data_IF_203319729547
#
_entry.id   IF_203319729547
#
_cell.length_a   1.000
_cell.length_b   1.000
_cell.length_c   1.000
_cell.angle_alpha   90.00
_cell.angle_beta   90.00
_cell.angle_gamma   90.00
#
_symmetry.space_group_name_H-M   'P 1'
#
loop_
_entity.id
_entity.type
_entity.pdbx_description
1 polymer ?
#
# COMPACT_ATOMS: atom_id res chain seq x y z
N UNK A 1 26.64 2.38 -8.95
CA UNK A 1 25.10 1.60 -9.73
C UNK A 1 24.10 1.16 -8.80
N UNK A 2 22.76 1.74 -8.80
CA UNK A 2 22.05 1.92 -7.65
C UNK A 2 21.25 0.37 -7.34
N UNK A 3 21.66 -0.09 -8.18
CA UNK A 3 20.49 -1.54 -8.61
C UNK A 3 21.86 -2.54 -7.77
N UNK A 4 23.21 -2.65 -7.50
CA UNK A 4 24.49 -2.79 -6.71
C UNK A 4 24.37 -2.98 -5.27
N UNK A 5 23.63 -1.31 -5.04
CA UNK A 5 23.77 -0.83 -3.60
C UNK A 5 22.40 -1.75 -3.17
N UNK A 6 21.32 -1.48 -3.53
CA UNK A 6 19.88 -2.15 -3.28
C UNK A 6 19.82 -3.27 -3.45
N UNK A 7 20.87 -4.48 -3.93
CA UNK A 7 21.01 -5.57 -3.86
C UNK A 7 21.36 -6.20 -2.77
N UNK A 8 21.44 -5.72 -1.93
CA UNK A 8 21.62 -6.26 -0.75
C UNK A 8 21.10 -5.82 0.03
N UNK A 9 20.18 -6.52 1.28
CA UNK A 9 19.24 -5.84 2.14
C UNK A 9 20.32 -5.15 3.73
N UNK A 10 20.84 -3.89 3.14
CA UNK A 10 21.36 -3.23 5.02
C UNK A 10 20.91 -2.17 5.16
N UNK A 11 20.92 -2.26 6.49
CA UNK A 11 20.56 -0.93 7.53
C UNK A 11 20.62 0.06 6.96
N UNK A 12 22.03 0.26 6.45
CA UNK A 12 22.24 1.79 5.77
C UNK A 12 21.14 2.09 4.38
N UNK A 13 20.29 0.98 3.80
CA UNK A 13 19.54 1.32 2.72
C UNK A 13 18.44 2.10 2.96
N UNK A 14 17.60 1.66 4.48
CA UNK A 14 16.25 1.87 4.95
C UNK A 14 16.80 3.04 5.56
N UNK A 15 17.69 3.82 5.94
CA UNK A 15 18.65 4.69 5.93
C UNK A 15 18.28 5.91 5.16
N UNK A 16 18.98 5.85 3.59
CA UNK A 16 18.94 6.19 2.83
C UNK A 16 17.27 6.52 2.13
N UNK A 17 16.61 5.44 2.13
CA UNK A 17 15.01 5.51 1.80
C UNK A 17 14.01 6.68 2.49
N UNK A 18 14.34 6.50 3.71
CA UNK A 18 13.99 7.16 4.58
C UNK A 18 14.37 8.42 4.14
N UNK A 19 15.61 8.95 4.57
CA UNK A 19 16.24 10.16 3.83
C UNK A 19 15.50 10.70 2.85
N UNK A 20 15.62 9.82 1.73
CA UNK A 20 14.91 10.46 0.36
C UNK A 20 13.46 10.67 0.51
N UNK A 21 12.37 9.82 1.51
CA UNK A 21 10.89 9.85 1.61
C UNK A 21 11.32 11.94 2.57
N UNK A 22 11.60 11.58 3.71
CA UNK A 22 11.81 12.91 4.03
C UNK A 22 12.15 13.85 3.42
N UNK A 23 12.84 14.37 2.36
CA UNK A 23 13.26 14.85 1.38
C UNK A 23 12.04 15.54 0.99
N UNK A 24 11.61 14.46 -0.02
CA UNK A 24 10.76 14.78 -0.99
C UNK A 24 9.04 14.90 -0.01
N UNK A 25 8.49 14.60 1.11
CA UNK A 25 7.65 14.72 2.27
C UNK A 25 7.59 16.44 2.42
N UNK A 26 9.12 16.92 2.94
CA UNK A 26 8.88 18.43 3.31
C UNK A 26 8.92 19.39 1.97
N UNK A 27 9.71 18.93 1.16
CA UNK A 27 9.68 19.66 -0.21
C UNK A 27 8.35 20.26 -0.81
N UNK A 28 7.59 18.98 -0.98
CA UNK A 28 6.21 19.12 -1.44
C UNK A 28 5.40 19.97 -0.61
N UNK A 29 4.85 20.05 1.12
CA UNK A 29 4.72 20.59 1.94
C UNK A 29 5.07 22.31 1.47
N UNK A 30 6.77 22.46 1.61
CA UNK A 30 7.04 24.09 1.34
C UNK A 30 7.00 24.38 -0.12
N UNK A 31 7.34 23.91 -1.13
CA UNK A 31 7.90 24.35 -2.34
C UNK A 31 6.40 24.10 -3.28
N UNK A 32 5.75 22.91 -3.51
CA UNK A 32 4.48 23.02 -4.51
C UNK A 32 3.06 23.21 -4.09
N UNK A 33 3.40 23.17 -2.32
CA UNK A 33 1.51 23.32 -1.55
C UNK A 33 1.68 24.72 -0.86
N UNK A 34 3.24 25.48 -0.97
CA UNK A 34 3.18 26.85 -0.37
C UNK A 34 2.38 26.36 1.27
N UNK A 35 2.62 26.06 2.21
CA UNK A 35 1.91 25.51 3.21
C UNK A 35 2.44 26.88 4.42
N UNK A 36 1.28 27.62 5.03
CA UNK A 36 1.66 28.40 5.88
C UNK A 36 2.10 27.64 7.08
N UNK A 37 3.53 27.90 7.36
CA UNK A 37 3.52 27.58 8.47
C UNK A 37 3.07 28.12 10.19
N UNK A 38 2.35 27.20 10.47
CA UNK A 38 1.89 27.35 12.25
C UNK A 38 2.58 26.24 13.42
N UNK A 39 2.78 26.45 14.50
CA UNK A 39 3.17 25.19 15.46
C UNK A 39 2.14 23.86 15.34
N UNK A 40 1.13 24.19 15.21
CA UNK A 40 0.00 23.45 15.41
C UNK A 40 -0.05 22.64 13.58
N UNK A 41 -0.17 23.11 12.81
CA UNK A 41 -0.01 22.75 11.36
C UNK A 41 1.70 21.70 11.14
N UNK A 42 2.71 22.29 11.96
CA UNK A 42 4.09 21.59 11.77
C UNK A 42 3.73 20.29 12.53
N UNK A 43 3.18 20.52 13.49
CA UNK A 43 2.47 19.00 14.05
C UNK A 43 1.79 17.70 13.43
N UNK A 44 0.72 18.97 12.81
CA UNK A 44 -0.06 17.52 12.22
C UNK A 44 0.53 16.96 10.58
N UNK A 45 1.61 17.81 10.27
CA UNK A 45 1.89 17.41 9.15
C UNK A 45 3.28 15.97 9.58
N UNK A 46 4.43 16.38 10.46
CA UNK A 46 4.66 15.87 11.03
C UNK A 46 4.78 14.28 11.94
N UNK A 47 3.18 14.31 12.18
CA UNK A 47 2.14 12.99 12.58
C UNK A 47 1.97 12.37 11.23
N UNK A 48 1.76 12.64 10.55
CA UNK A 48 1.27 12.01 9.16
C UNK A 48 2.64 11.36 8.42
N UNK A 49 3.72 12.30 8.46
CA UNK A 49 5.18 12.10 8.07
C UNK A 49 5.86 10.45 8.81
N UNK A 50 5.34 10.79 10.00
CA UNK A 50 5.77 9.61 11.18
C UNK A 50 4.73 8.25 10.60
N UNK A 51 3.44 8.52 10.49
CA UNK A 51 2.51 7.26 9.56
C UNK A 51 2.82 6.89 8.56
N UNK A 52 3.93 7.48 7.78
CA UNK A 52 4.25 7.47 6.58
C UNK A 52 5.44 6.63 6.67
N UNK A 53 6.14 7.15 7.63
CA UNK A 53 8.10 6.38 7.84
C UNK A 53 6.94 4.97 8.54
N UNK A 54 6.41 4.61 9.33
CA UNK A 54 6.30 3.83 9.76
C UNK A 54 5.32 2.54 8.99
N UNK A 55 4.57 3.25 8.01
CA UNK A 55 4.11 2.68 7.17
C UNK A 55 5.41 1.61 5.53
N UNK A 56 6.09 2.95 5.75
CA UNK A 56 7.61 1.96 5.10
C UNK A 56 8.50 0.74 5.79
N UNK A 57 8.77 1.18 7.24
CA UNK A 57 9.01 -0.04 7.91
C UNK A 57 8.26 -1.37 7.98
N UNK A 58 6.81 -0.62 7.71
CA UNK A 58 6.33 -2.15 8.05
C UNK A 58 5.84 -2.94 6.79
N UNK A 59 5.94 -2.38 5.31
CA UNK A 59 6.39 -2.93 4.25
C UNK A 59 7.99 -3.75 4.44
N UNK A 60 8.57 -3.04 4.76
CA UNK A 60 9.71 -4.23 5.18
C UNK A 60 9.68 -5.09 6.01
N UNK A 61 9.24 -5.23 6.97
CA UNK A 61 8.54 -6.01 8.23
C UNK A 61 8.30 -7.30 6.95
N UNK A 62 7.24 -6.86 6.55
CA UNK A 62 6.49 -7.86 6.17
C UNK A 62 6.79 -8.49 4.57
N UNK A 63 7.69 -8.03 3.93
CA UNK A 63 8.90 -8.66 2.87
C UNK A 63 9.99 -9.49 3.22
N UNK A 64 10.39 -9.12 4.69
CA UNK A 64 11.48 -9.85 5.46
C UNK A 64 10.83 -11.41 6.01
N UNK A 65 10.15 -10.94 6.79
CA UNK A 65 9.18 -12.20 7.29
C UNK A 65 8.74 -12.86 6.38
N UNK A 66 8.27 -12.83 5.62
CA UNK A 66 7.88 -13.93 4.67
C UNK A 66 8.18 -14.07 3.61
N UNK A 67 9.50 -13.51 2.91
CA UNK A 67 10.56 -13.79 2.59
C UNK A 67 9.97 -13.72 0.65
N UNK A 68 9.27 -12.71 0.49
CA UNK A 68 8.68 -12.31 -0.71
C UNK A 68 9.41 -11.53 -1.99
N UNK A 69 10.31 -11.42 -1.32
CA UNK A 69 11.43 -11.32 -1.84
C UNK A 69 13.16 -11.40 -1.74
N UNK A 70 13.77 -11.91 -2.66
CA UNK A 70 15.36 -12.46 -2.22
C UNK A 70 16.01 -12.02 -1.91
N UNK A 71 16.02 -11.13 -0.46
CA UNK A 71 17.02 -10.40 0.65
C UNK A 71 17.75 -9.20 0.20
N UNK A 72 17.13 -8.26 -0.87
CA UNK A 72 17.46 -6.55 -1.11
C UNK A 72 16.47 -5.48 -0.78
N UNK A 73 16.78 -4.75 -0.83
CA UNK A 73 16.16 -3.66 -0.31
C UNK A 73 14.95 -2.79 -1.70
N UNK A 74 14.72 -3.44 -2.79
CA UNK A 74 14.26 -3.19 -4.17
C UNK A 74 12.89 -2.50 -3.59
N UNK A 75 12.21 -3.88 -3.55
CA UNK A 75 10.71 -3.26 -2.55
C UNK A 75 10.27 -2.00 -1.73
N UNK A 76 11.31 -1.92 -0.85
CA UNK A 76 11.03 -0.75 0.06
C UNK A 76 11.36 0.24 -0.68
N UNK A 77 12.62 0.18 -1.48
CA UNK A 77 12.89 1.39 -2.25
C UNK A 77 11.38 1.52 -3.20
N UNK A 78 11.28 0.89 -3.78
CA UNK A 78 9.99 1.30 -5.36
C UNK A 78 8.56 1.47 -4.53
N UNK A 79 8.28 1.07 -2.99
CA UNK A 79 7.08 1.71 -1.91
C UNK A 79 7.53 3.10 -1.76
N UNK A 80 8.53 3.46 -1.73
CA UNK A 80 8.61 5.35 -1.45
C UNK A 80 8.99 5.51 -2.82
N UNK A 81 9.49 5.40 -3.77
CA UNK A 81 9.18 5.81 -5.19
C UNK A 81 7.71 5.85 -5.74
N UNK A 82 7.08 5.06 -6.05
CA UNK A 82 5.78 5.09 -5.92
C UNK A 82 4.98 6.15 -4.73
N UNK A 83 5.06 6.32 -3.41
CA UNK A 83 4.31 7.78 -2.72
C UNK A 83 5.06 8.46 -3.22
N UNK A 84 6.43 8.77 -3.81
CA UNK A 84 7.10 10.25 -4.07
C UNK A 84 6.45 10.71 -5.37
N UNK A 85 6.30 9.73 -6.16
CA UNK A 85 5.10 10.39 -7.25
C UNK A 85 3.81 10.74 -7.64
N UNK A 86 3.55 10.81 -6.30
CA UNK A 86 2.09 11.23 -6.00
C UNK A 86 1.97 12.55 -5.01
N UNK A 87 2.58 13.55 -4.74
CA UNK A 87 2.39 14.69 -3.77
C UNK A 87 1.30 14.58 -2.94
N UNK A 88 0.12 14.65 -3.77
CA UNK A 88 -1.46 14.87 -3.44
C UNK A 88 -1.62 14.01 -1.67
N UNK A 89 -0.70 12.34 -2.12
CA UNK A 89 -1.15 11.46 -0.78
C UNK A 89 -0.79 12.19 0.60
N UNK A 90 0.78 12.99 0.09
CA UNK A 90 0.68 13.73 1.46
C UNK A 90 0.61 14.35 2.12
N UNK A 91 -0.55 15.06 1.36
CA UNK A 91 -2.12 15.43 2.03
C UNK A 91 -3.34 14.86 2.70
N UNK A 92 -3.58 13.58 2.13
CA UNK A 92 -4.70 13.18 2.03
C UNK A 92 -3.92 11.71 3.39
N UNK A 93 -4.16 12.23 4.15
CA UNK A 93 -4.24 11.87 5.84
C UNK A 93 -5.18 10.64 6.26
N UNK A 94 -6.17 10.82 5.98
CA UNK A 94 -7.34 9.71 6.02
C UNK A 94 -7.11 8.60 5.32
N UNK A 95 -6.14 8.88 4.13
CA UNK A 95 -6.14 7.77 3.40
C UNK A 95 -4.73 6.74 3.78
N UNK A 96 -3.61 7.72 3.84
CA UNK A 96 -2.40 7.31 4.65
C UNK A 96 -2.44 6.18 5.64
N UNK A 97 -3.45 6.73 6.44
CA UNK A 97 -3.90 6.02 7.67
C UNK A 97 -4.75 4.90 7.51
N UNK A 98 -5.77 4.71 6.76
CA UNK A 98 -6.31 3.55 6.39
C UNK A 98 -5.36 2.64 5.09
N UNK A 99 -4.52 3.16 4.17
CA UNK A 99 -3.20 1.75 3.83
C UNK A 99 -2.32 1.71 4.93
N UNK A 100 -2.09 2.55 5.81
CA UNK A 100 -1.24 1.98 6.94
C UNK A 100 -1.62 0.80 8.00
N UNK A 101 -3.17 0.89 8.03
CA UNK A 101 -3.99 -0.22 8.50
C UNK A 101 -4.45 -1.23 7.61
N UNK A 102 -4.29 -1.02 6.67
CA UNK A 102 -4.58 -2.29 5.04
C UNK A 102 -3.02 -3.23 5.42
N UNK A 103 -1.69 -2.48 5.02
CA UNK A 103 -0.52 -2.84 5.46
C UNK A 103 -0.50 -3.70 6.94
N UNK A 104 -1.23 -3.54 8.29
CA UNK A 104 -1.23 -4.17 8.92
C UNK A 104 -2.18 -5.02 8.74
N UNK A 105 -3.40 -5.02 7.98
CA UNK A 105 -3.58 -6.50 7.30
C UNK A 105 -2.95 -7.48 6.61
N UNK A 106 -2.81 -6.73 6.18
CA UNK A 106 -1.74 -7.68 5.41
C UNK A 106 -1.01 -8.00 5.89
N UNK A 107 0.09 -7.56 6.36
CA UNK A 107 1.15 -8.43 7.49
C UNK A 107 0.33 -9.54 7.79
N UNK A 108 -1.01 -9.82 8.81
CA UNK A 108 -1.70 -11.04 9.50
C UNK A 108 -1.43 -11.75 8.34
N UNK A 109 -2.40 -11.12 7.40
CA UNK A 109 -2.70 -12.19 6.12
C UNK A 109 -1.75 -12.91 5.52
N UNK A 110 -0.90 -11.90 4.76
CA UNK A 110 0.49 -13.16 4.65
C UNK A 110 1.32 -14.01 5.30
N UNK A 111 0.72 -13.60 6.71
CA UNK A 111 1.80 -14.98 7.47
C UNK A 111 1.06 -15.89 8.02
N UNK A 112 -0.25 -16.38 7.47
CA UNK A 112 -0.73 -17.09 7.57
C UNK A 112 -0.28 -18.59 7.01
N UNK A 113 0.77 -17.97 6.06
CA UNK A 113 1.44 -19.34 5.21
C UNK A 113 2.36 -20.22 6.63
N UNK A 114 2.14 -19.63 7.36
CA UNK A 114 3.38 -20.17 8.82
C UNK A 114 1.83 -21.16 8.86
N UNK A 115 0.85 -21.27 9.10
CA UNK A 115 0.07 -22.19 9.64
C UNK A 115 -0.03 -22.31 11.00
N UNK A 116 0.33 -21.21 11.85
CA UNK A 116 0.34 -21.01 13.08
C UNK A 116 -0.61 -19.72 13.41
N UNK A 117 -1.14 -20.33 14.01
CA UNK A 117 -2.09 -19.36 14.74
C UNK A 117 -3.49 -18.72 14.47
N UNK A 118 -3.79 -19.38 13.42
CA UNK A 118 -4.41 -19.04 12.14
C UNK A 118 -5.96 -17.90 12.37
N UNK A 119 -6.81 -18.40 13.12
CA UNK A 119 -7.71 -17.81 13.43
C UNK A 119 -7.36 -16.50 13.93
N UNK A 120 -6.33 -16.60 15.20
CA UNK A 120 -6.01 -15.22 15.37
C UNK A 120 -5.25 -14.24 14.23
N UNK A 121 -4.71 -14.84 13.23
CA UNK A 121 -4.69 -14.12 12.22
C UNK A 121 -5.63 -13.56 11.13
N UNK A 122 -6.40 -14.14 11.18
CA UNK A 122 -8.06 -14.01 10.21
C UNK A 122 -8.39 -12.96 11.24
N UNK A 123 -8.36 -13.28 12.14
CA UNK A 123 -9.14 -11.81 13.93
C UNK A 123 -8.38 -10.67 13.14
N UNK A 124 -7.27 -10.79 13.59
CA UNK A 124 -6.66 -9.78 13.60
C UNK A 124 -6.23 -9.28 11.92
N UNK A 125 -6.33 -9.61 11.32
CA UNK A 125 -6.55 -9.03 9.90
C UNK A 125 -7.72 -8.70 9.36
N UNK A 126 -8.67 -9.11 9.75
CA UNK A 126 -10.00 -8.72 9.02
C UNK A 126 -10.61 -7.47 10.38
N UNK A 127 -9.87 -7.36 11.71
CA UNK A 127 -9.89 -6.14 12.14
C UNK A 127 -8.78 -5.32 11.84
N UNK A 128 -8.37 -4.99 11.28
CA UNK A 128 -7.62 -3.84 10.87
C UNK A 128 -8.22 -3.72 9.28
N UNK A 129 -8.90 -3.84 8.58
CA UNK A 129 -9.50 -3.84 7.59
C UNK A 129 -10.75 -3.07 7.75
N UNK A 130 -11.08 -3.66 8.98
CA UNK A 130 -12.79 -2.50 9.61
C UNK A 130 -11.92 -1.29 10.08
N UNK A 131 -11.06 -1.97 10.71
CA UNK A 131 -10.44 -0.06 11.22
C UNK A 131 -9.72 0.50 10.24
N UNK A 132 -8.91 -0.02 9.28
CA UNK A 132 -9.05 0.94 7.86
C UNK A 132 -10.30 2.14 7.39
N UNK A 133 -11.28 0.45 7.35
CA UNK A 133 -12.92 1.00 6.63
C UNK A 133 -13.75 2.61 7.60
N UNK A 134 -12.90 2.80 8.83
CA UNK A 134 -13.25 4.28 9.70
C UNK A 134 -12.73 5.48 9.30
N UNK A 135 -11.46 5.00 8.17
CA UNK A 135 -10.94 5.88 7.83
C UNK A 135 -11.13 6.15 6.22
N UNK A 136 -11.15 5.06 5.17
CA UNK A 136 -11.76 5.21 4.06
C UNK A 136 -12.64 4.10 3.74
N UNK A 137 -13.92 4.22 3.44
CA UNK A 137 -14.99 3.16 3.38
C UNK A 137 -14.45 2.08 2.60
N UNK A 138 -14.01 2.75 0.93
CA UNK A 138 -13.60 1.25 0.35
C UNK A 138 -12.52 0.31 0.35
N UNK A 139 -11.98 0.80 1.91
CA UNK A 139 -10.94 0.37 2.11
C UNK A 139 -11.49 -1.33 2.80
N UNK A 140 -12.34 -1.41 3.02
CA UNK A 140 -13.63 -3.09 3.35
C UNK A 140 -13.53 -3.77 2.66
N UNK A 141 -13.08 -3.58 1.00
CA UNK A 141 -12.67 -4.48 -0.21
C UNK A 141 -11.81 -5.39 0.01
N UNK A 142 -10.65 -4.86 1.34
CA UNK A 142 -9.94 -5.61 1.54
C UNK A 142 -10.27 -7.21 2.11
N UNK A 143 -11.28 -7.41 2.79
CA UNK A 143 -12.30 -8.11 3.41
C UNK A 143 -11.72 -9.62 2.32
N UNK A 144 -11.82 -8.66 0.82
CA UNK A 144 -11.73 -10.33 0.04
C UNK A 144 -10.61 -11.03 -0.10
N UNK A 145 -9.51 -9.95 0.63
CA UNK A 145 -7.81 -10.43 0.76
C UNK A 145 -7.64 -11.77 1.72
N UNK A 146 -8.29 -11.35 3.22
CA UNK A 146 -8.56 -12.18 3.97
C UNK A 146 -9.74 -13.29 4.03
N UNK A 147 -10.74 -13.26 3.06
CA UNK A 147 -11.59 -14.73 2.62
C UNK A 147 -10.41 -15.27 1.59
N UNK A 148 -9.71 -14.68 0.65
CA UNK A 148 -8.75 -15.05 -0.07
C UNK A 148 -8.13 -16.22 0.07
N UNK A 149 -7.22 -15.62 1.32
CA UNK A 149 -6.30 -16.61 2.39
C UNK A 149 -7.03 -17.30 2.88
N UNK A 150 -7.82 -16.97 3.77
CA UNK A 150 -8.74 -18.79 3.93
C UNK A 150 -8.65 -19.98 2.89
N UNK A 151 -8.95 -19.22 2.04
CA UNK A 151 -9.26 -20.41 0.62
C UNK A 151 -7.70 -20.95 0.00
N UNK A 152 -6.69 -20.36 0.11
CA UNK A 152 -5.92 -20.68 -0.38
C UNK A 152 -5.06 -21.74 0.93
N UNK A 153 -5.27 -21.09 2.49
CA UNK A 153 -4.38 -21.98 2.81
C UNK A 153 -5.31 -22.56 4.52
N UNK A 154 -6.98 -22.88 4.17
CA UNK A 154 -7.53 -23.42 5.05
C UNK A 154 -8.88 -23.38 4.65
N UNK A 155 -9.13 -23.68 3.37
CA UNK A 155 -10.35 -23.99 2.96
C UNK A 155 -11.56 -25.15 3.58
N UNK A 156 -11.17 -26.18 4.16
CA UNK A 156 -11.79 -27.08 4.76
C UNK A 156 -12.38 -27.07 6.40
N UNK A 157 -12.25 -25.73 6.75
CA UNK A 157 -12.07 -25.65 8.08
C UNK A 157 -13.21 -24.60 8.24
N UNK A 158 -14.67 -24.47 8.33
CA UNK A 158 -15.46 -23.95 8.56
C UNK A 158 -15.35 -22.43 9.22
N UNK A 159 -15.09 -23.22 10.47
CA UNK A 159 -15.07 -22.09 11.56
C UNK A 159 -13.80 -20.67 11.32
N UNK A 160 -12.97 -21.26 10.49
CA UNK A 160 -12.23 -19.68 9.69
C UNK A 160 -13.10 -18.91 9.09
N UNK A 161 -13.87 -19.41 8.43
CA UNK A 161 -15.00 -18.48 7.49
C UNK A 161 -15.82 -17.51 8.70
N UNK A 162 -15.99 -18.03 9.70
CA UNK A 162 -16.99 -17.21 10.18
C UNK A 162 -15.68 -16.14 11.42
N UNK A 163 -14.86 -16.63 11.34
CA UNK A 163 -13.51 -15.41 12.16
C UNK A 163 -13.75 -14.07 11.60
N UNK A 164 -14.25 -13.75 10.37
CA UNK A 164 -14.25 -12.16 9.89
C UNK A 164 -15.17 -11.62 9.98
N UNK A 165 -16.48 -12.54 10.63
CA UNK A 165 -17.50 -11.95 11.02
C UNK A 165 -17.48 -11.28 12.35
N UNK A 166 -16.78 -12.38 13.12
CA UNK A 166 -16.60 -11.64 14.42
C UNK A 166 -15.98 -10.72 14.64
N UNK A 167 -15.01 -10.77 14.29
CA UNK A 167 -14.08 -9.53 13.50
C UNK A 167 -14.79 -7.84 13.43
N UNK A 168 -15.69 -8.37 12.94
CA UNK A 168 -16.34 -6.82 11.58
C UNK A 168 -18.01 -6.50 13.06
N UNK A 169 -18.60 -8.01 13.81
CA UNK A 169 -18.96 -7.64 14.93
C UNK A 169 -18.31 -7.36 16.44
N UNK A 170 -16.82 -7.40 16.32
CA UNK A 170 -16.43 -6.86 17.27
C UNK A 170 -16.21 -5.00 17.03
N UNK A 171 -15.72 -4.31 16.16
CA UNK A 171 -15.60 -3.17 15.69
C UNK A 171 -16.76 -2.63 15.94
N UNK A 172 -17.64 -3.07 15.24
CA UNK A 172 -19.21 -2.55 15.17
C UNK A 172 -19.77 -2.30 16.20
N UNK A 173 -19.44 -3.12 17.04
CA UNK A 173 -20.38 -2.75 18.56
C UNK A 173 -19.60 -1.86 19.26
N UNK A 174 -17.87 -1.68 19.34
CA UNK A 174 -16.78 -0.76 19.64
C UNK A 174 -17.60 0.73 18.81
N UNK A 175 -17.66 1.02 17.86
CA UNK A 175 -18.06 2.21 16.86
C UNK A 175 -19.14 2.58 17.03
N UNK A 176 -20.06 1.69 17.65
CA UNK A 176 -21.40 1.75 17.45
C UNK A 176 -21.79 2.68 19.20
N UNK A 177 -20.54 2.23 20.44
CA UNK A 177 -20.68 2.74 21.11
C UNK A 177 -20.07 4.13 21.46
N UNK A 178 -19.09 4.07 20.78
CA UNK A 178 -18.61 5.70 20.29
C UNK A 178 -19.18 6.56 19.96
N UNK A 179 -20.42 6.03 18.87
CA UNK A 179 -21.26 7.15 18.01
C UNK A 179 -22.32 7.61 19.25
N UNK A 180 -22.82 6.18 19.74
CA UNK A 180 -23.97 6.73 20.29
C UNK A 180 -23.38 7.65 21.45
N UNK A 181 -22.40 7.58 22.11
CA UNK A 181 -22.01 8.53 23.27
C UNK A 181 -21.34 9.85 22.89
N UNK A 182 -20.68 10.10 22.24
CA UNK A 182 -20.28 11.20 21.53
C UNK A 182 -20.66 11.89 20.03
N UNK A 183 -21.44 11.37 19.44
CA UNK A 183 -21.72 12.01 18.43
C UNK A 183 -23.25 12.25 17.53
N UNK A 184 -23.90 10.77 18.27
CA UNK A 184 -25.00 10.66 17.56
C UNK A 184 -24.86 9.86 16.02
N UNK A 185 -26.50 9.10 16.19
CA UNK A 185 -26.63 8.17 14.52
C UNK A 185 -26.38 8.78 13.65
N UNK A 186 -26.38 9.96 13.49
CA UNK A 186 -26.26 10.72 11.86
C UNK A 186 -24.99 10.30 11.01
N UNK A 187 -23.64 10.66 12.31
CA UNK A 187 -22.20 10.22 11.81
C UNK A 187 -22.34 9.11 11.16
N UNK A 188 -22.51 7.83 11.58
CA UNK A 188 -22.88 6.60 10.33
C UNK A 188 -23.06 6.74 9.16
N UNK A 189 -23.75 7.82 8.60
CA UNK A 189 -24.23 7.88 7.67
C UNK A 189 -23.66 9.29 6.58
N UNK A 190 -22.60 9.82 7.61
CA UNK A 190 -21.76 10.60 6.92
C UNK A 190 -20.80 10.13 6.60
N UNK A 191 -20.56 8.44 7.65
CA UNK A 191 -18.90 8.10 7.44
C UNK A 191 -18.71 6.78 6.20
N UNK A 192 -19.85 6.17 6.24
CA UNK A 192 -20.15 5.22 5.38
C UNK A 192 -21.15 5.47 4.21
N UNK A 193 -20.80 6.88 3.57
CA UNK A 193 -20.93 7.21 2.32
C UNK A 193 -20.56 6.31 1.30
N UNK A 194 -20.84 5.02 0.57
CA UNK A 194 -20.52 4.84 -0.06
C UNK A 194 -20.59 5.46 -1.36
N UNK A 195 -20.16 5.73 -2.18
CA UNK A 195 -20.21 6.86 -3.37
C UNK A 195 -19.42 5.98 -4.53
N UNK A 196 -20.23 5.63 -5.83
CA UNK A 196 -19.19 5.10 -7.06
C UNK A 196 -18.97 6.65 -7.76
N UNK A 197 -18.18 6.79 -7.97
CA UNK A 197 -18.10 7.50 -8.98
C UNK A 197 -16.54 6.99 -10.20
N UNK A 198 -16.40 6.97 -11.69
CA UNK A 198 -15.98 6.54 -12.72
C UNK A 198 -14.41 7.62 -12.82
N UNK A 199 -15.32 9.32 -12.98
CA UNK A 199 -14.80 10.00 -13.32
C UNK A 199 -14.17 11.47 -12.51
N UNK A 200 -12.92 11.65 -12.57
CA UNK A 200 -12.83 12.88 -11.87
C UNK A 200 -12.05 13.42 -12.75
N UNK A 201 -11.64 15.14 -12.86
CA UNK A 201 -10.91 15.68 -13.78
C UNK A 201 -9.59 15.93 -13.63
N UNK A 202 -9.18 15.72 -12.16
CA UNK A 202 -8.38 15.96 -11.56
C UNK A 202 -7.28 14.26 -12.45
N UNK A 203 -8.07 13.08 -12.35
CA UNK A 203 -7.28 12.16 -13.45
C UNK A 203 -6.63 12.30 -14.73
N UNK A 204 -7.28 13.77 -15.52
CA UNK A 204 -6.26 13.78 -16.44
C UNK A 204 -5.20 14.86 -16.79
N UNK A 205 -4.85 14.74 -15.54
CA UNK A 205 -3.33 15.61 -15.56
C UNK A 205 -2.31 14.91 -15.72
N UNK A 206 -1.53 15.38 -16.43
CA UNK A 206 -0.72 14.10 -17.08
C UNK A 206 0.65 13.85 -15.54
N UNK A 207 0.70 14.69 -15.05
CA UNK A 207 0.99 14.70 -13.29
C UNK A 207 1.11 13.37 -12.97
N UNK A 208 -0.41 12.79 -12.91
CA UNK A 208 -1.11 12.18 -12.64
C UNK A 208 -1.15 10.34 -13.28
N UNK A 209 -1.09 10.91 -14.81
CA UNK A 209 -1.67 9.46 -16.03
C UNK A 209 -0.47 9.30 -16.00
N UNK A 210 0.80 9.87 -16.04
CA UNK A 210 2.49 9.33 -16.40
C UNK A 210 2.48 8.29 -15.53
N UNK A 211 2.71 8.82 -14.27
CA UNK A 211 3.17 7.74 -13.27
C UNK A 211 2.26 6.68 -12.91
N UNK A 212 0.78 6.86 -13.08
CA UNK A 212 -0.06 5.59 -12.84
C UNK A 212 0.05 4.43 -13.87
N UNK A 213 0.22 5.05 -15.62
CA UNK A 213 0.93 4.33 -16.81
C UNK A 213 2.31 3.49 -16.22
N UNK A 214 2.66 4.61 -16.10
CA UNK A 214 4.48 3.58 -15.54
C UNK A 214 4.02 2.53 -14.38
N UNK A 215 3.17 2.82 -13.32
CA UNK A 215 3.20 1.62 -12.26
C UNK A 215 2.83 0.73 -12.91
N UNK A 216 1.54 0.89 -13.78
CA UNK A 216 0.85 -0.25 -14.22
C UNK A 216 1.61 -1.00 -15.63
N UNK A 217 2.50 0.20 -15.87
CA UNK A 217 2.88 -0.73 -17.19
C UNK A 217 4.06 -1.94 -16.69
N UNK A 218 5.13 -1.28 -15.31
CA UNK A 218 6.10 -2.27 -15.16
C UNK A 218 5.48 -3.30 -14.04
N UNK A 219 4.05 -2.74 -13.46
CA UNK A 219 3.35 -3.92 -12.67
C UNK A 219 2.87 -5.32 -13.35
N UNK A 220 2.09 -5.00 -14.65
CA UNK A 220 2.13 -6.08 -15.73
C UNK A 220 3.32 -6.82 -16.16
N UNK A 221 4.08 -6.37 -16.61
CA UNK A 221 5.27 -6.96 -17.15
C UNK A 221 5.91 -7.89 -16.05
N UNK A 222 5.74 -7.33 -15.00
CA UNK A 222 6.11 -8.05 -13.42
C UNK A 222 5.43 -9.20 -13.12
N UNK A 223 3.94 -8.87 -13.39
CA UNK A 223 3.31 -10.52 -13.50
C UNK A 223 3.02 -11.62 -14.56
N UNK A 224 3.28 -11.04 -15.74
CA UNK A 224 3.67 -11.48 -16.86
C UNK A 224 5.27 -12.61 -16.58
N UNK A 225 6.20 -11.87 -16.19
CA UNK A 225 7.61 -12.28 -15.99
C UNK A 225 6.83 -13.72 -14.69
N UNK A 226 6.54 -13.06 -13.63
CA UNK A 226 5.99 -14.47 -12.42
C UNK A 226 4.98 -15.20 -13.02
N UNK A 227 3.86 -15.32 -13.84
CA UNK A 227 3.49 -16.47 -14.78
C UNK A 227 4.45 -17.39 -15.14
N UNK A 228 5.66 -16.66 -15.53
CA UNK A 228 6.13 -17.15 -16.58
C UNK A 228 7.07 -18.43 -16.26
N UNK A 229 7.46 -17.48 -14.55
CA UNK A 229 8.43 -18.66 -13.69
C UNK A 229 7.79 -18.83 -12.68
N UNK A 230 6.55 -19.52 -12.17
CA UNK A 230 5.70 -19.36 -11.29
C UNK A 230 6.15 -20.81 -10.56
N UNK A 231 6.40 -21.77 -11.73
CA UNK A 231 6.73 -23.24 -11.20
C UNK A 231 8.59 -23.20 -10.38
N UNK A 232 9.28 -22.29 -10.86
CA UNK A 232 10.26 -22.20 -10.30
C UNK A 232 10.36 -22.02 -8.54
N UNK A 233 9.64 -21.39 -8.40
CA UNK A 233 9.60 -20.77 -6.26
C UNK A 233 8.83 -22.15 -5.96
N UNK A 234 8.91 -21.85 -4.42
CA UNK A 234 8.20 -23.00 -3.42
C UNK A 234 7.10 -22.94 -3.62
N UNK A 235 6.48 -23.33 -3.13
CA UNK A 235 4.77 -23.48 -2.87
C UNK A 235 4.38 -22.19 -2.01
N UNK A 236 5.47 -22.60 -0.65
CA UNK A 236 4.82 -21.37 0.39
C UNK A 236 4.78 -20.26 -0.15
N UNK A 237 6.11 -19.66 -1.10
CA UNK A 237 6.27 -18.29 -1.76
C UNK A 237 5.26 -17.97 -2.78
N UNK A 238 4.69 -18.83 -3.72
CA UNK A 238 3.63 -18.58 -5.14
C UNK A 238 2.40 -18.52 -3.71
N UNK A 239 2.10 -19.56 -2.89
CA UNK A 239 1.05 -19.07 -2.24
C UNK A 239 0.65 -17.68 -1.66
N UNK A 240 2.31 -17.25 -1.07
CA UNK A 240 2.20 -15.74 -0.21
C UNK A 240 2.16 -14.83 -1.67
N UNK A 241 3.00 -14.67 -2.82
CA UNK A 241 2.84 -14.46 -4.36
C UNK A 241 0.89 -13.81 -4.47
N UNK A 242 0.73 -15.20 -4.69
CA UNK A 242 -0.91 -15.11 -4.86
C UNK A 242 -1.64 -14.19 -4.22
N UNK A 243 -1.83 -14.05 -2.45
CA UNK A 243 -2.29 -13.24 -2.12
C UNK A 243 -2.04 -11.69 -2.51
N UNK A 244 -0.22 -11.40 -2.72
CA UNK A 244 0.15 -10.10 -3.34
C UNK A 244 -0.67 -9.72 -4.71
N UNK A 245 -0.79 -10.49 -5.55
CA UNK A 245 -1.74 -10.08 -6.63
C UNK A 245 -2.70 -10.14 -6.60
N UNK A 246 -3.77 -10.80 -5.85
CA UNK A 246 -4.89 -10.90 -5.34
C UNK A 246 -5.14 -9.64 -4.44
N UNK A 247 -4.27 -8.96 -3.74
CA UNK A 247 -4.04 -7.56 -3.23
C UNK A 247 -3.63 -6.65 -3.96
N UNK A 248 -3.00 -6.74 -5.06
CA UNK A 248 -3.09 -5.86 -6.32
C UNK A 248 -4.50 -5.74 -6.98
N UNK A 249 -5.11 -6.56 -7.10
CA UNK A 249 -6.45 -6.37 -7.93
C UNK A 249 -7.36 -5.68 -7.04
N UNK A 250 -7.58 -6.49 -6.01
CA UNK A 250 -8.64 -5.66 -4.40
C UNK A 250 -7.87 -4.17 -4.75
N UNK A 251 -6.65 -3.47 -4.81
CA UNK A 251 -6.20 -2.00 -4.49
C UNK A 251 -6.66 -1.46 -5.94
N UNK A 252 -6.47 -2.12 -6.87
CA UNK A 252 -6.85 -1.35 -8.07
C UNK A 252 -8.09 -1.46 -8.46
N UNK A 253 -9.38 -2.42 -7.83
CA UNK A 253 -10.40 -1.88 -7.59
C UNK A 253 -10.98 -1.23 -7.13
N UNK A 254 -10.45 -0.66 -5.61
CA UNK A 254 -10.77 0.62 -5.00
C UNK A 254 -10.02 1.83 -5.93
N UNK A 255 -9.25 1.82 -6.41
CA UNK A 255 -9.07 2.77 -7.28
C UNK A 255 -9.61 3.19 -8.45
N UNK A 256 -10.46 2.27 -9.30
CA UNK A 256 -11.20 2.17 -10.01
C UNK A 256 -12.62 2.98 -10.01
N UNK A 257 -13.21 2.45 -8.64
CA UNK A 257 -14.43 2.88 -8.21
C UNK A 257 -14.77 3.68 -7.49
N UNK A 258 -13.74 4.28 -6.58
CA UNK A 258 -13.37 5.25 -5.61
C UNK A 258 -14.05 6.26 -6.22
N UNK A 259 -14.95 7.22 -5.65
CA UNK A 259 -15.23 8.65 -5.75
C UNK A 259 -14.71 9.76 -4.62
N UNK A 260 -13.17 9.71 -5.05
CA UNK A 260 -12.48 10.90 -4.15
C UNK A 260 -11.38 11.78 -5.62
N UNK A 261 -11.95 12.79 -4.96
CA UNK A 261 -11.81 14.11 -6.43
C UNK A 261 -10.19 13.99 -6.70
N UNK A 262 -9.17 13.38 -5.62
CA UNK A 262 -7.82 13.53 -5.92
C UNK A 262 -7.05 12.36 -6.17
N UNK A 263 -8.13 10.88 -6.80
CA UNK A 263 -7.29 9.54 -7.20
C UNK A 263 -5.85 8.89 -6.30
N UNK A 264 -6.11 9.59 -4.45
CA UNK A 264 -5.17 9.06 -4.09
C UNK A 264 -5.22 7.48 -3.27
N UNK A 265 -6.18 6.96 -3.91
CA UNK A 265 -6.32 5.41 -3.52
C UNK A 265 -5.24 4.42 -4.31
N UNK A 266 -4.50 5.06 -5.23
CA UNK A 266 -4.00 4.31 -6.08
C UNK A 266 -2.79 3.83 -4.97
N UNK A 267 -2.49 4.09 -3.32
CA UNK A 267 -1.35 3.88 -2.78
C UNK A 267 -1.95 2.19 -2.49
N UNK A 268 -3.35 2.15 -2.41
CA UNK A 268 -3.45 0.64 -1.93
C UNK A 268 -3.12 -0.39 -3.20
N UNK A 269 -2.53 -0.10 -4.28
CA UNK A 269 -1.41 -0.83 -5.01
C UNK A 269 0.12 -0.47 -5.11
N UNK A 270 0.12 0.42 -4.19
CA UNK A 270 1.81 0.31 -4.42
C UNK A 270 2.37 -0.53 -3.68
N UNK A 271 2.01 -0.87 -2.24
CA UNK A 271 2.65 -2.25 -1.64
C UNK A 271 3.15 -3.35 -2.61
N UNK A 272 1.95 -4.15 -3.05
CA UNK A 272 1.80 -5.43 -3.64
C UNK A 272 2.70 -4.94 -5.22
N UNK A 273 2.06 -3.92 -5.78
CA UNK A 273 3.09 -3.69 -6.80
C UNK A 273 4.74 -3.95 -6.68
N UNK A 274 4.92 -2.84 -5.94
CA UNK A 274 6.43 -2.87 -5.35
C UNK A 274 6.95 -4.12 -5.28
N UNK A 275 6.30 -4.99 -4.31
CA UNK A 275 6.90 -6.55 -4.50
C UNK A 275 6.42 -7.22 -5.57
N UNK A 276 5.93 -6.75 -6.55
CA UNK A 276 6.02 -7.87 -7.48
C UNK A 276 7.16 -7.12 -8.90
N UNK A 277 7.30 -5.77 -8.94
CA UNK A 277 8.06 -4.88 -9.83
C UNK A 277 9.61 -5.57 -8.74
N UNK A 278 9.81 -5.60 -7.79
CA UNK A 278 10.96 -6.15 -7.01
C UNK A 278 11.93 -7.54 -7.33
N UNK A 279 10.82 -8.22 -7.56
CA UNK A 279 10.91 -10.04 -8.26
C UNK A 279 11.30 -9.75 -9.05
N UNK A 280 10.62 -8.70 -10.19
CA UNK A 280 10.97 -8.55 -11.79
C UNK A 280 12.45 -8.00 -11.83
N UNK A 281 12.69 -7.39 -11.08
CA UNK A 281 14.01 -7.00 -11.64
C UNK A 281 15.33 -7.63 -11.01
N UNK A 282 15.01 -8.76 -9.90
CA UNK A 282 16.01 -9.55 -9.73
C UNK A 282 16.28 -10.36 -10.72
N UNK A 283 14.68 -10.91 -11.86
CA UNK A 283 15.12 -11.78 -13.06
C UNK A 283 16.03 -11.29 -14.20
N UNK A 284 15.82 -9.84 -13.98
CA UNK A 284 16.89 -9.08 -15.36
C UNK A 284 18.01 -9.14 -15.03
N UNK A 285 18.86 -10.14 -15.78
CA UNK A 285 20.12 -10.21 -16.04
C UNK A 285 21.09 -8.94 -16.41
N UNK A 286 20.53 -8.14 -17.68
CA UNK A 286 21.06 -7.36 -18.42
C UNK A 286 20.97 -5.82 -17.49
N UNK A 287 22.31 -5.36 -16.82
CA UNK A 287 22.42 -4.58 -15.77
C UNK A 287 22.14 -3.36 -15.99
N UNK A 288 22.21 -2.58 -17.58
CA UNK A 288 22.30 -1.46 -18.12
C UNK A 288 20.53 -1.45 -18.05
N UNK A 289 19.44 -2.43 -18.20
CA UNK A 289 17.85 -2.44 -17.65
C UNK A 289 17.72 -2.52 -16.62
N UNK A 290 17.70 -3.13 -15.34
CA UNK A 290 17.93 -2.31 -13.83
C UNK A 290 18.18 -1.33 -13.93
N UNK A 291 19.27 -0.53 -14.09
CA UNK A 291 19.74 0.79 -13.40
C UNK A 291 18.80 1.59 -14.28
N UNK A 292 18.41 1.84 -15.53
CA UNK A 292 17.61 2.49 -16.13
C UNK A 292 15.72 2.24 -15.72
N UNK A 293 15.58 0.91 -15.28
CA UNK A 293 13.91 1.35 -14.45
C UNK A 293 13.98 1.69 -13.37
N UNK A 294 15.41 1.73 -12.15
CA UNK A 294 15.56 2.31 -11.00
C UNK A 294 15.73 3.80 -11.20
N UNK A 295 16.69 4.07 -11.84
CA UNK A 295 17.25 6.15 -12.74
C UNK A 295 15.50 6.38 -12.91
N UNK A 296 14.60 6.08 -13.78
CA UNK A 296 13.05 6.48 -13.86
C UNK A 296 12.28 6.98 -12.54
N UNK A 297 12.57 5.36 -11.93
CA UNK A 297 11.95 5.93 -10.56
C UNK A 297 12.07 6.93 -9.67
N UNK A 298 13.56 7.31 -9.55
CA UNK A 298 14.07 8.14 -8.56
C UNK A 298 13.96 9.55 -9.72
N UNK A 299 14.23 9.60 -10.64
CA UNK A 299 14.16 10.97 -11.23
C UNK A 299 12.74 11.48 -11.28
N UNK A 300 11.89 10.72 -12.11
CA UNK A 300 10.32 11.08 -12.50
C UNK A 300 9.93 11.88 -11.45
N UNK A 301 10.07 11.42 -10.38
CA UNK A 301 9.23 12.27 -8.89
C UNK A 301 10.40 13.91 -8.61
N UNK A 302 11.11 13.93 -9.02
CA UNK A 302 12.02 15.46 -9.07
C UNK A 302 11.05 16.33 -10.02
N UNK A 303 11.00 15.23 -11.61
CA UNK A 303 10.91 16.13 -12.95
C UNK A 303 9.35 16.89 -12.69
N UNK A 304 8.34 15.75 -12.08
CA UNK A 304 7.15 16.35 -11.89
C UNK A 304 6.87 16.79 -11.02
N UNK A 305 7.74 17.33 -9.49
CA UNK A 305 7.39 19.13 -8.86
C UNK A 305 7.88 19.64 -9.51
N UNK A 306 8.55 20.29 -10.85
CA UNK A 306 8.30 21.30 -12.05
C UNK A 306 8.14 21.47 -13.05
N UNK A 307 7.27 20.08 -13.02
CA UNK A 307 6.27 20.34 -14.06
C UNK A 307 4.35 20.14 -13.60
N UNK A 308 3.91 19.87 -12.31
CA UNK A 308 3.21 19.89 -11.69
C UNK A 308 3.40 21.23 -11.34
N UNK A 309 3.42 22.70 -11.74
CA UNK A 309 3.04 24.24 -11.61
C UNK A 309 2.44 24.89 -12.68
N UNK A 310 1.82 23.92 -13.55
CA UNK A 310 0.67 24.39 -14.32
C UNK A 310 -1.13 23.70 -13.77
#
# INVERSE_FOLDING_TARGET
MISSFFNRAKPINFLLISLYLGFFYWITQIYLYDTGWTVPVFFSYAGVFLAIVFSVFLANFIIRKNALCTGNSYAVLLFVMFLTLFPQIFRSSEIIMANLFVLLALRRVISIRSLLQIKQKIFDASLWVCVAALFYEWALLFLLVVFAAILIYRFGDYRNWLVPLVAIFTVGVLLSTYVIWFTGIDWFVDVFSFSVDFYSIKTRTIGFILPVALIAFFTLLSLAAFIANYKAKSTGVQSSLLLVIIALLVGTGIAAVSNNRESDEVVFTFFPAAVLMANYLQLITRKWWKESILWLFIILPVALLFIGQT
#
